data_IF_054835721300
#
_entry.id   IF_054835721300
#
_cell.length_a   1.000
_cell.length_b   1.000
_cell.length_c   1.000
_cell.angle_alpha   90.00
_cell.angle_beta   90.00
_cell.angle_gamma   90.00
#
_symmetry.space_group_name_H-M   'P 1'
#
loop_
_entity.id
_entity.type
_entity.pdbx_description
1 polymer ?
#
# COMPACT_ATOMS: atom_id res chain seq x y z
N UNK A 1 -9.03 -45.01 56.72
CA UNK A 1 -7.78 -44.25 55.13
C UNK A 1 -6.82 -44.67 55.13
N UNK A 2 -6.30 -45.15 53.92
CA UNK A 2 -4.91 -44.89 53.71
C UNK A 2 -4.21 -44.43 52.97
N UNK A 3 -3.34 -43.51 52.81
CA UNK A 3 -3.07 -42.74 51.99
C UNK A 3 -2.12 -43.09 51.12
N UNK A 4 -2.48 -43.59 49.83
CA UNK A 4 -1.70 -44.01 48.61
C UNK A 4 -0.80 -43.11 47.81
N UNK A 5 -0.98 -41.93 48.22
CA UNK A 5 -0.11 -41.30 47.43
C UNK A 5 1.21 -40.60 48.60
N UNK A 6 0.99 -41.66 49.62
CA UNK A 6 2.29 -41.16 50.64
C UNK A 6 3.69 -42.10 49.99
N UNK A 7 4.77 -41.30 51.18
CA UNK A 7 6.08 -41.89 50.83
C UNK A 7 6.54 -43.40 51.20
N UNK A 8 5.27 -44.05 51.81
CA UNK A 8 5.45 -45.92 51.51
C UNK A 8 4.49 -46.32 50.93
N UNK A 9 3.86 -45.97 50.08
CA UNK A 9 2.81 -46.60 49.27
C UNK A 9 2.78 -46.44 47.61
N UNK A 10 3.67 -44.94 47.64
CA UNK A 10 3.67 -44.09 46.45
C UNK A 10 3.60 -44.39 45.25
N UNK A 11 1.90 -44.76 44.93
CA UNK A 11 1.41 -45.02 43.46
C UNK A 11 2.17 -43.75 42.22
N UNK A 12 2.86 -44.80 41.21
CA UNK A 12 3.30 -44.25 39.93
C UNK A 12 1.80 -43.47 39.24
N UNK A 13 1.85 -42.28 39.25
CA UNK A 13 0.86 -41.71 38.50
C UNK A 13 1.34 -41.30 36.76
N UNK A 14 2.97 -41.83 36.67
CA UNK A 14 3.80 -41.42 35.75
C UNK A 14 4.09 -39.94 35.29
N UNK A 15 4.55 -39.68 34.28
CA UNK A 15 5.17 -38.18 34.04
C UNK A 15 4.05 -37.16 33.96
N UNK A 16 3.98 -35.62 34.42
CA UNK A 16 3.25 -34.65 33.94
C UNK A 16 1.95 -35.21 34.88
N UNK A 17 1.96 -36.11 35.92
CA UNK A 17 0.33 -36.16 36.78
C UNK A 17 1.35 -36.29 38.31
N UNK A 18 0.05 -35.86 39.14
CA UNK A 18 -0.06 -35.81 40.39
C UNK A 18 -1.18 -37.03 40.53
N UNK A 19 -1.05 -37.43 41.88
CA UNK A 19 -1.91 -38.33 42.74
C UNK A 19 -3.15 -37.58 43.67
N UNK A 20 -3.79 -37.59 43.74
CA UNK A 20 -4.61 -37.54 45.05
C UNK A 20 -5.36 -38.67 45.76
N UNK A 21 -5.28 -37.77 46.94
CA UNK A 21 -5.48 -39.39 47.72
C UNK A 21 -7.32 -39.03 48.18
N UNK A 22 -8.37 -39.69 48.36
CA UNK A 22 -9.40 -39.90 49.10
C UNK A 22 -9.99 -41.12 49.92
N UNK A 23 -10.90 -40.84 50.29
CA UNK A 23 -11.68 -41.57 51.39
C UNK A 23 -11.96 -42.81 50.53
N UNK A 24 -11.32 -43.95 51.49
CA UNK A 24 -11.07 -45.56 50.65
C UNK A 24 -10.57 -45.49 49.21
N UNK A 25 -10.05 -44.89 48.39
CA UNK A 25 -9.61 -44.68 47.08
C UNK A 25 -8.48 -43.54 46.90
N UNK A 26 -8.16 -43.63 45.68
CA UNK A 26 -7.11 -42.66 44.77
C UNK A 26 -7.17 -42.48 43.61
N UNK A 27 -6.85 -41.54 43.01
CA UNK A 27 -6.65 -41.27 41.53
C UNK A 27 -5.96 -40.05 41.38
N UNK A 28 -5.28 -40.10 39.86
CA UNK A 28 -4.59 -39.54 39.53
C UNK A 28 -4.83 -38.26 38.56
N UNK A 29 -4.38 -37.20 38.28
CA UNK A 29 -4.66 -36.02 37.36
C UNK A 29 -3.61 -35.51 36.74
N UNK A 30 -3.68 -35.20 35.79
CA UNK A 30 -2.72 -34.52 35.03
C UNK A 30 -1.81 -33.15 35.70
N UNK A 31 -1.13 -32.57 35.20
CA UNK A 31 -0.67 -31.33 36.35
C UNK A 31 -1.38 -30.20 35.55
N UNK A 32 -1.40 -29.01 36.20
CA UNK A 32 -1.54 -27.68 35.38
C UNK A 32 -0.95 -27.54 33.76
N UNK A 33 -1.92 -27.46 32.68
CA UNK A 33 -0.87 -27.28 31.46
C UNK A 33 -1.01 -28.75 31.12
N UNK A 34 -1.29 -29.45 31.85
CA UNK A 34 -1.44 -31.45 30.60
C UNK A 34 -2.77 -31.18 30.50
N UNK A 35 -3.47 -32.13 29.48
CA UNK A 35 -4.96 -33.38 29.74
C UNK A 35 -4.47 -34.47 29.47
N UNK A 36 -5.67 -35.24 29.51
CA UNK A 36 -5.53 -36.47 29.02
C UNK A 36 -5.89 -36.97 27.76
N UNK A 37 -5.56 -37.47 26.47
CA UNK A 37 -5.85 -37.53 25.32
C UNK A 37 -7.48 -38.04 25.04
N UNK A 38 -7.75 -38.78 25.88
CA UNK A 38 -9.00 -39.12 26.38
C UNK A 38 -10.38 -38.19 26.50
N UNK A 39 -9.35 -36.67 27.01
CA UNK A 39 -10.76 -35.54 27.38
C UNK A 39 -10.84 -36.07 28.84
N UNK A 40 -10.61 -37.53 29.84
CA UNK A 40 -10.88 -37.70 31.21
C UNK A 40 -10.25 -37.05 31.64
N UNK A 41 -10.45 -36.67 32.82
CA UNK A 41 -9.56 -35.25 33.78
C UNK A 41 -9.19 -36.40 35.10
N UNK A 42 -9.41 -37.78 35.19
CA UNK A 42 -8.71 -38.47 36.71
C UNK A 42 -8.58 -40.03 35.48
N UNK A 43 -7.17 -40.54 36.22
CA UNK A 43 -7.38 -41.74 35.67
C UNK A 43 -6.36 -42.63 36.96
N UNK A 44 -6.38 -44.26 36.58
CA UNK A 44 -5.83 -44.70 38.57
C UNK A 44 -4.24 -45.07 38.07
N UNK A 45 -3.41 -45.19 37.11
CA UNK A 45 -2.05 -45.36 37.37
C UNK A 45 -1.16 -44.70 36.23
N UNK A 46 -0.01 -44.78 36.66
CA UNK A 46 0.83 -44.64 35.00
C UNK A 46 0.36 -45.41 34.11
N UNK A 47 0.24 -47.06 34.33
CA UNK A 47 -0.60 -47.80 32.42
C UNK A 47 -1.50 -46.93 32.16
N UNK A 48 -2.38 -45.98 32.12
CA UNK A 48 -3.45 -45.50 31.66
C UNK A 48 -3.01 -43.65 31.47
N UNK A 49 -1.90 -42.98 31.84
CA UNK A 49 -1.26 -42.14 31.62
C UNK A 49 -0.95 -41.32 30.25
N UNK A 50 -1.86 -40.55 29.92
CA UNK A 50 -1.66 -40.24 28.75
C UNK A 50 -1.59 -38.57 28.35
N UNK A 51 -0.86 -38.08 29.67
CA UNK A 51 -1.36 -36.78 29.85
C UNK A 51 -0.48 -35.84 28.79
N UNK A 52 -0.46 -35.19 28.49
CA UNK A 52 -0.01 -34.37 27.11
C UNK A 52 -0.11 -32.87 27.73
N UNK A 53 0.69 -31.98 26.89
CA UNK A 53 0.35 -30.23 27.21
C UNK A 53 -0.12 -30.02 25.67
N UNK A 54 -1.20 -29.24 26.82
CA UNK A 54 -2.27 -28.38 26.46
C UNK A 54 -1.98 -27.27 25.85
N UNK A 55 -2.35 -27.00 24.24
CA UNK A 55 -1.78 -26.12 23.72
C UNK A 55 -3.13 -24.89 23.44
N UNK A 56 -2.76 -24.04 24.83
CA UNK A 56 -3.68 -23.18 24.98
C UNK A 56 -3.88 -21.66 23.92
N UNK A 57 -3.04 -21.65 22.91
CA UNK A 57 -2.91 -21.33 22.09
C UNK A 57 -4.01 -21.28 20.70
N UNK A 58 -4.19 -22.65 20.93
CA UNK A 58 -5.19 -23.43 19.23
C UNK A 58 -6.80 -23.89 20.64
N UNK A 59 -6.38 -23.97 22.04
CA UNK A 59 -7.70 -24.23 22.36
C UNK A 59 -8.51 -23.20 23.18
N UNK A 60 -8.14 -21.98 23.10
CA UNK A 60 -8.68 -20.52 23.15
C UNK A 60 -8.85 -20.50 24.93
N UNK A 61 -8.15 -21.15 25.60
CA UNK A 61 -8.12 -21.27 26.80
C UNK A 61 -6.72 -20.02 27.36
N UNK A 62 -5.91 -19.43 26.54
CA UNK A 62 -5.30 -18.19 26.38
C UNK A 62 -5.92 -17.15 26.83
N UNK A 63 -5.42 -16.58 27.64
CA UNK A 63 -5.80 -14.86 28.36
C UNK A 63 -4.86 -13.89 27.86
N UNK A 64 -4.49 -14.05 26.43
CA UNK A 64 -3.60 -13.04 26.00
C UNK A 64 -4.08 -11.81 25.14
N UNK A 65 -3.99 -10.66 25.89
CA UNK A 65 -3.97 -9.44 25.50
C UNK A 65 -4.27 -9.15 23.79
N UNK A 66 -4.93 -8.12 23.22
CA UNK A 66 -5.63 -8.56 21.68
C UNK A 66 -4.03 -8.27 21.49
N UNK A 67 -3.08 -6.84 21.62
CA UNK A 67 -1.83 -6.50 21.17
C UNK A 67 -0.91 -7.39 21.21
N UNK A 68 -0.97 -8.74 21.68
CA UNK A 68 0.16 -9.90 22.11
C UNK A 68 -0.25 -11.05 20.73
N UNK A 69 0.63 -12.24 20.59
CA UNK A 69 0.36 -13.53 19.90
C UNK A 69 0.94 -14.54 21.43
N UNK A 70 0.02 -15.82 21.29
CA UNK A 70 0.39 -17.07 22.09
C UNK A 70 1.56 -17.37 21.62
N UNK A 71 2.57 -17.77 22.88
CA UNK A 71 2.85 -18.65 22.09
C UNK A 71 2.97 -19.92 23.29
N UNK A 72 2.55 -21.30 22.64
CA UNK A 72 2.65 -22.30 23.47
C UNK A 72 3.87 -22.73 23.56
N UNK A 73 3.88 -23.23 25.30
CA UNK A 73 5.43 -24.03 25.74
C UNK A 73 5.00 -25.31 26.41
N UNK A 74 5.51 -25.93 26.93
CA UNK A 74 5.40 -27.14 27.53
C UNK A 74 5.34 -26.90 28.89
N UNK A 75 3.87 -27.51 29.21
CA UNK A 75 3.37 -26.80 30.31
C UNK A 75 2.59 -25.59 30.63
N UNK A 76 2.97 -25.06 30.08
CA UNK A 76 1.55 -23.52 29.84
C UNK A 76 2.21 -22.60 28.48
N UNK A 77 1.65 -21.40 28.76
CA UNK A 77 1.89 -21.02 27.16
C UNK A 77 2.76 -19.12 27.57
N UNK A 78 2.93 -18.37 26.99
CA UNK A 78 3.19 -17.17 27.58
C UNK A 78 2.39 -15.93 26.09
N UNK A 79 2.79 -14.75 26.15
CA UNK A 79 1.76 -13.63 25.78
C UNK A 79 2.83 -12.59 25.36
N UNK A 80 3.43 -12.73 24.17
CA UNK A 80 4.77 -11.78 24.31
C UNK A 80 4.03 -10.67 22.71
N UNK A 81 4.55 -9.60 22.89
CA UNK A 81 3.84 -8.36 22.00
C UNK A 81 3.92 -9.37 20.63
N UNK A 82 3.25 -8.74 19.96
CA UNK A 82 3.07 -8.73 17.75
C UNK A 82 4.62 -8.77 17.41
N UNK A 83 5.13 -9.03 16.26
CA UNK A 83 5.73 -8.13 15.52
C UNK A 83 6.07 -6.93 15.34
N UNK A 84 6.73 -6.12 15.59
CA UNK A 84 6.56 -4.72 15.40
C UNK A 84 6.05 -3.56 16.80
N UNK A 85 5.67 -4.21 17.94
CA UNK A 85 4.97 -3.69 18.58
C UNK A 85 6.24 -4.12 19.87
N UNK A 86 6.01 -2.99 21.17
CA UNK A 86 6.62 -2.98 22.43
C UNK A 86 5.71 -3.15 23.43
N UNK A 87 6.17 -3.66 24.66
CA UNK A 87 5.51 -3.38 25.67
C UNK A 87 5.16 -2.08 26.07
N UNK A 88 4.03 -1.95 26.50
CA UNK A 88 3.76 -0.13 26.72
C UNK A 88 4.50 0.20 28.53
N UNK A 89 5.37 0.90 28.26
CA UNK A 89 6.37 1.47 29.80
C UNK A 89 5.07 1.26 31.56
N UNK A 90 5.35 0.42 32.04
CA UNK A 90 4.51 -0.34 33.45
C UNK A 90 3.61 -1.49 32.92
N UNK A 91 3.54 -2.15 32.09
CA UNK A 91 2.66 -3.21 31.78
C UNK A 91 3.58 -4.48 32.20
N UNK A 92 2.75 -4.97 33.01
CA UNK A 92 2.68 -6.14 33.61
C UNK A 92 3.05 -7.15 32.94
N UNK A 93 4.63 -7.87 33.01
CA UNK A 93 5.22 -9.02 32.27
C UNK A 93 3.63 -10.12 32.74
N UNK A 94 3.28 -10.90 31.46
CA UNK A 94 2.34 -12.06 32.08
C UNK A 94 1.26 -12.41 30.61
N UNK A 95 1.09 -13.57 31.15
CA UNK A 95 0.15 -14.52 30.48
C UNK A 95 -1.26 -13.88 30.45
N UNK A 96 -1.38 -12.86 30.91
CA UNK A 96 -2.52 -12.35 30.95
C UNK A 96 -2.83 -10.54 30.68
N UNK A 97 -1.79 -10.01 31.06
CA UNK A 97 -1.87 -8.49 31.32
C UNK A 97 -1.05 -7.67 30.20
N UNK A 98 -0.19 -8.48 29.72
CA UNK A 98 0.99 -7.90 28.76
C UNK A 98 0.13 -7.21 27.73
N UNK A 99 0.18 -5.62 27.73
CA UNK A 99 0.15 -4.60 26.85
C UNK A 99 1.18 -3.76 26.12
N UNK A 100 0.67 -4.05 24.61
CA UNK A 100 1.92 -3.57 23.59
C UNK A 100 0.88 -2.64 22.75
N UNK A 101 2.39 -1.40 22.55
CA UNK A 101 1.88 -0.31 21.85
C UNK A 101 2.60 -0.48 20.12
N UNK A 102 2.27 -0.09 18.97
CA UNK A 102 3.01 -0.03 18.03
C UNK A 102 4.25 0.89 18.35
N UNK A 103 5.26 -0.03 17.12
CA UNK A 103 6.73 0.50 17.62
C UNK A 103 7.17 1.48 16.24
N UNK A 104 6.80 3.13 15.98
CA UNK A 104 7.02 3.75 15.28
C UNK A 104 8.41 3.64 14.73
N UNK A 105 8.78 3.24 13.53
CA UNK A 105 10.20 2.96 13.48
C UNK A 105 10.46 4.55 12.10
N UNK A 106 9.37 5.34 12.05
CA UNK A 106 9.59 6.42 11.53
C UNK A 106 10.30 7.59 12.37
N UNK A 107 9.73 7.22 13.49
CA UNK A 107 10.35 8.06 14.82
C UNK A 107 12.03 7.31 15.26
N UNK A 108 12.38 6.17 15.02
CA UNK A 108 13.87 6.25 15.24
C UNK A 108 14.96 6.58 15.18
N UNK A 109 16.11 6.65 15.79
CA UNK A 109 16.96 7.59 15.46
C UNK A 109 17.62 7.35 14.63
N UNK A 110 17.61 5.96 13.92
CA UNK A 110 18.24 5.01 12.62
C UNK A 110 17.57 5.15 11.65
N UNK A 111 17.79 5.87 10.61
CA UNK A 111 17.21 6.24 8.95
C UNK A 111 16.78 4.35 8.29
N UNK A 112 15.49 4.52 8.55
CA UNK A 112 14.69 3.36 8.14
C UNK A 112 14.18 3.01 6.54
N UNK A 113 13.95 4.26 6.19
CA UNK A 113 14.07 4.70 4.61
C UNK A 113 15.23 5.38 3.83
N UNK A 114 15.45 4.83 2.41
CA UNK A 114 16.37 5.74 1.69
C UNK A 114 15.93 7.41 1.60
N UNK A 115 17.25 7.85 1.11
CA UNK A 115 16.72 9.27 1.28
C UNK A 115 16.26 9.53 0.28
N UNK A 116 15.45 9.37 -1.09
CA UNK A 116 14.97 9.24 -1.90
C UNK A 116 13.26 8.96 -1.67
N UNK A 117 13.13 8.53 -0.41
CA UNK A 117 11.71 7.84 -0.15
C UNK A 117 11.11 8.73 0.91
N UNK A 118 10.26 9.05 1.79
CA UNK A 118 9.34 9.23 2.61
C UNK A 118 8.64 7.80 3.38
N UNK A 119 9.50 7.82 4.81
CA UNK A 119 8.72 6.27 5.78
C UNK A 119 7.63 7.37 6.27
N UNK A 120 6.38 5.83 6.61
CA UNK A 120 5.41 6.01 6.88
C UNK A 120 5.21 4.92 7.91
N UNK A 121 4.21 5.31 9.17
CA UNK A 121 4.39 4.27 9.97
C UNK A 121 3.45 3.52 9.65
N UNK A 122 3.22 2.13 9.94
CA UNK A 122 1.78 1.13 9.81
C UNK A 122 1.60 0.45 11.13
N UNK A 123 1.09 -0.38 11.00
CA UNK A 123 0.53 -1.37 12.45
C UNK A 123 1.20 -2.64 12.06
N UNK A 124 2.47 -2.58 12.72
CA UNK A 124 3.14 -3.54 13.02
C UNK A 124 4.37 -3.51 11.91
N UNK A 125 4.35 -2.94 11.53
CA UNK A 125 5.80 -2.14 10.45
C UNK A 125 5.89 -1.10 10.00
N UNK A 126 6.40 -0.38 8.90
CA UNK A 126 6.68 0.24 7.63
C UNK A 126 5.97 0.46 7.04
N UNK A 127 6.04 1.79 5.90
CA UNK A 127 6.07 1.78 4.36
C UNK A 127 7.19 2.64 4.06
N UNK A 128 8.05 2.59 3.15
CA UNK A 128 8.41 3.41 2.21
C UNK A 128 8.05 4.00 1.12
N UNK A 129 8.06 5.28 1.14
CA UNK A 129 7.16 5.89 0.10
C UNK A 129 8.07 6.38 -1.13
N UNK A 130 8.01 6.84 -2.33
CA UNK A 130 9.27 7.65 -2.99
C UNK A 130 8.58 9.26 -2.40
N UNK A 131 9.64 10.25 -3.09
CA UNK A 131 8.67 11.60 -2.82
C UNK A 131 7.90 11.72 -3.45
N UNK A 132 7.15 13.12 -3.66
CA UNK A 132 6.53 13.55 -4.37
C UNK A 132 7.56 13.37 -6.15
N UNK A 133 6.35 13.32 -6.80
CA UNK A 133 6.97 13.28 -8.11
C UNK A 133 8.79 12.36 -8.30
N UNK A 134 8.63 11.58 -7.79
CA UNK A 134 9.83 10.35 -8.04
C UNK A 134 8.55 9.25 -8.35
N UNK A 135 9.41 8.15 -8.90
CA UNK A 135 9.17 7.03 -9.22
C UNK A 135 9.97 5.58 -8.41
N UNK A 136 9.65 4.46 -8.37
CA UNK A 136 9.86 3.16 -7.38
C UNK A 136 10.96 2.64 -8.72
N UNK A 137 12.19 2.93 -8.34
CA UNK A 137 13.77 1.61 -9.02
C UNK A 137 13.24 0.09 -9.12
N UNK A 138 13.37 -0.48 -10.48
CA UNK A 138 13.38 -1.88 -10.08
C UNK A 138 13.77 -2.41 -8.94
N UNK A 139 13.01 -3.81 -8.35
CA UNK A 139 13.41 -3.76 -7.05
C UNK A 139 13.08 -3.32 -5.95
N UNK A 140 12.09 -2.34 -5.87
CA UNK A 140 11.47 -1.85 -4.83
C UNK A 140 10.63 -2.61 -4.18
N UNK A 141 10.70 -2.04 -2.90
CA UNK A 141 9.98 -3.21 -1.84
C UNK A 141 9.77 -2.31 -0.55
N UNK A 142 8.45 -2.48 -0.16
CA UNK A 142 8.24 -2.10 1.48
C UNK A 142 9.53 -2.16 2.59
N UNK A 143 9.51 -1.23 3.08
CA UNK A 143 10.09 -1.67 4.61
C UNK A 143 11.89 -2.02 4.09
N UNK A 144 12.43 -1.64 3.42
CA UNK A 144 13.45 -1.61 2.89
C UNK A 144 14.40 -0.53 3.25
N UNK A 145 15.52 -0.43 3.42
CA UNK A 145 16.78 0.97 3.18
C UNK A 145 17.46 1.03 1.89
N UNK A 146 17.58 0.43 1.68
CA UNK A 146 18.18 0.12 0.04
C UNK A 146 17.22 0.14 -1.39
N UNK A 147 15.92 0.85 -0.97
CA UNK A 147 14.91 0.64 -2.22
C UNK A 147 14.85 2.03 -2.14
N UNK A 148 15.13 2.72 -3.45
CA UNK A 148 15.31 3.84 -3.99
C UNK A 148 14.54 4.48 -5.04
N UNK A 149 14.49 5.54 -5.29
CA UNK A 149 13.51 6.15 -6.47
C UNK A 149 14.57 6.69 -7.00
N UNK A 150 13.82 7.25 -8.58
CA UNK A 150 14.53 8.20 -9.37
C UNK A 150 13.84 9.20 -9.66
N UNK A 151 14.19 10.45 -9.91
CA UNK A 151 12.62 11.70 -10.87
C UNK A 151 12.70 11.06 -12.10
N UNK A 152 11.29 11.09 -12.19
CA UNK A 152 9.94 10.93 -13.44
C UNK A 152 10.82 11.51 -14.43
N UNK A 153 10.71 10.89 -15.48
CA UNK A 153 11.20 11.18 -16.58
C UNK A 153 9.92 11.51 -17.28
N UNK A 154 9.86 12.76 -18.06
CA UNK A 154 8.79 13.36 -19.03
C UNK A 154 9.04 12.46 -20.09
N UNK A 155 8.00 11.60 -20.88
CA UNK A 155 8.18 11.39 -22.23
C UNK A 155 8.44 11.84 -22.89
N UNK A 156 9.21 11.62 -24.44
CA UNK A 156 10.00 13.17 -25.59
C UNK A 156 8.75 13.12 -26.38
N UNK A 157 7.63 14.03 -26.22
CA UNK A 157 6.63 14.30 -26.91
C UNK A 157 7.32 14.43 -28.34
N UNK A 158 7.07 13.68 -29.44
CA UNK A 158 7.45 14.01 -30.74
C UNK A 158 6.58 14.45 -31.19
N UNK A 159 6.75 15.46 -32.37
CA UNK A 159 5.70 16.18 -33.10
C UNK A 159 5.33 15.72 -34.61
N UNK A 160 4.37 15.57 -35.25
CA UNK A 160 3.84 14.37 -36.29
C UNK A 160 4.82 14.96 -37.18
N UNK A 161 5.37 14.13 -38.34
CA UNK A 161 6.61 14.66 -38.91
C UNK A 161 5.56 14.85 -40.45
N UNK A 162 6.13 16.23 -40.30
CA UNK A 162 5.36 17.38 -41.71
C UNK A 162 4.37 18.39 -41.45
N UNK A 163 4.61 18.74 -39.67
CA UNK A 163 3.56 20.42 -39.56
C UNK A 163 4.77 21.34 -40.20
N UNK A 164 4.14 22.00 -41.07
CA UNK A 164 4.50 23.41 -41.74
C UNK A 164 3.83 24.75 -40.90
N UNK A 165 3.10 24.70 -39.74
CA UNK A 165 2.62 25.53 -39.00
C UNK A 165 3.96 25.67 -38.32
N UNK A 166 4.03 27.24 -38.04
CA UNK A 166 5.29 27.55 -37.26
C UNK A 166 4.95 27.92 -35.86
N UNK A 167 3.51 27.77 -35.69
CA UNK A 167 2.90 27.88 -34.42
C UNK A 167 2.79 27.02 -33.31
N UNK A 168 2.43 25.58 -34.51
CA UNK A 168 2.15 24.56 -33.96
C UNK A 168 3.91 24.07 -33.63
N UNK A 169 4.88 23.97 -34.34
CA UNK A 169 6.07 23.76 -34.14
C UNK A 169 6.51 24.21 -32.60
N UNK A 170 6.04 25.86 -32.91
CA UNK A 170 6.94 26.30 -31.50
C UNK A 170 6.00 25.85 -30.47
N UNK A 171 4.66 25.50 -30.03
CA UNK A 171 4.29 25.10 -29.32
C UNK A 171 4.61 23.93 -28.93
N UNK A 172 5.28 23.08 -29.62
CA UNK A 172 5.43 21.56 -29.41
C UNK A 172 6.64 21.46 -29.20
N UNK A 173 7.59 22.64 -29.27
CA UNK A 173 9.54 23.13 -28.93
C UNK A 173 9.18 23.56 -27.60
N UNK A 174 7.58 24.53 -26.84
CA UNK A 174 7.91 24.93 -25.63
C UNK A 174 7.55 23.37 -24.80
N UNK A 175 6.65 22.97 -24.95
CA UNK A 175 5.97 22.08 -24.54
C UNK A 175 7.28 21.23 -23.68
N UNK A 176 7.64 20.20 -24.77
CA UNK A 176 9.56 20.01 -24.89
C UNK A 176 10.22 20.27 -23.70
N UNK A 177 10.20 21.65 -23.97
CA UNK A 177 10.97 22.58 -23.17
C UNK A 177 10.29 22.63 -21.49
N UNK A 178 9.23 22.65 -21.28
CA UNK A 178 8.51 22.31 -20.21
C UNK A 178 8.69 20.64 -19.45
N UNK A 179 8.94 20.18 -20.15
CA UNK A 179 9.35 18.66 -19.75
C UNK A 179 10.56 18.12 -19.49
N UNK A 180 11.89 18.73 -19.81
CA UNK A 180 13.48 18.63 -20.00
C UNK A 180 14.04 19.37 -18.60
N UNK A 181 13.27 20.07 -17.58
CA UNK A 181 13.46 21.32 -16.18
C UNK A 181 12.61 20.90 -15.28
N UNK A 182 11.47 20.00 -15.54
CA UNK A 182 10.70 19.69 -14.89
C UNK A 182 10.67 19.26 -13.37
N UNK A 183 10.81 20.25 -12.19
CA UNK A 183 11.31 19.80 -10.75
C UNK A 183 9.31 19.25 -10.38
N UNK A 184 9.32 18.49 -9.31
CA UNK A 184 7.63 17.81 -8.74
C UNK A 184 7.73 19.16 -7.86
N UNK A 185 8.29 19.92 -7.26
CA UNK A 185 7.93 21.23 -6.67
C UNK A 185 7.15 22.69 -7.12
N UNK A 186 7.44 22.18 -8.55
CA UNK A 186 6.99 23.11 -9.82
C UNK A 186 5.58 22.79 -10.53
N UNK A 187 5.35 21.77 -10.20
CA UNK A 187 4.32 20.95 -11.08
C UNK A 187 3.23 21.48 -11.22
N UNK A 188 2.66 22.27 -10.33
CA UNK A 188 1.35 22.91 -10.53
C UNK A 188 1.48 24.78 -11.42
N UNK A 189 2.53 25.27 -11.06
CA UNK A 189 3.13 26.07 -12.26
C UNK A 189 3.24 25.28 -13.72
N UNK A 190 3.70 24.18 -13.78
CA UNK A 190 3.87 23.59 -14.48
C UNK A 190 2.72 23.38 -15.58
N UNK A 191 1.53 23.13 -15.00
CA UNK A 191 0.33 22.39 -15.24
C UNK A 191 -0.87 24.28 -15.87
N UNK A 192 0.13 25.18 -15.37
CA UNK A 192 -0.98 25.80 -15.72
C UNK A 192 0.12 26.91 -16.47
N UNK A 193 1.55 26.54 -16.93
CA UNK A 193 2.22 27.29 -18.24
C UNK A 193 1.66 26.07 -19.38
N UNK A 194 1.27 24.84 -19.01
CA UNK A 194 1.08 24.07 -19.83
C UNK A 194 -0.18 24.33 -21.32
N UNK A 195 -1.25 24.88 -19.83
CA UNK A 195 -2.78 25.25 -20.12
C UNK A 195 -2.79 26.98 -20.97
N UNK A 196 -2.01 27.07 -20.23
CA UNK A 196 -1.96 28.76 -21.25
C UNK A 196 -1.52 28.26 -22.37
N UNK A 197 -0.48 27.59 -22.69
CA UNK A 197 -0.01 27.80 -24.34
C UNK A 197 -0.82 26.36 -24.94
N UNK A 198 -1.83 26.10 -24.34
CA UNK A 198 -2.98 25.52 -25.00
C UNK A 198 -4.36 25.94 -25.62
N UNK A 199 -4.53 27.35 -24.31
CA UNK A 199 -5.69 28.55 -24.77
C UNK A 199 -5.07 28.75 -25.85
N UNK A 200 -3.91 29.25 -25.75
CA UNK A 200 -2.86 30.00 -26.69
C UNK A 200 -3.08 29.45 -28.36
N UNK A 201 -2.99 28.05 -28.20
CA UNK A 201 -3.46 27.90 -29.84
C UNK A 201 -4.86 27.60 -29.77
N UNK A 202 -5.94 27.64 -29.27
CA UNK A 202 -6.93 27.33 -29.08
C UNK A 202 -7.74 28.79 -30.02
N UNK A 203 -7.69 29.68 -29.16
CA UNK A 203 -7.60 31.22 -29.74
C UNK A 203 -7.55 31.47 -31.31
N UNK A 204 -6.82 31.13 -31.66
CA UNK A 204 -6.76 30.79 -33.34
C UNK A 204 -6.43 30.29 -34.02
N UNK A 205 -7.46 29.32 -34.65
CA UNK A 205 -7.65 28.10 -35.02
C UNK A 205 -7.06 27.39 -36.40
N UNK A 206 -6.70 29.17 -36.87
CA UNK A 206 -6.54 29.61 -38.35
C UNK A 206 -5.11 28.33 -39.26
N UNK A 207 -4.56 27.73 -37.96
CA UNK A 207 -3.50 26.98 -38.08
C UNK A 207 -3.65 25.17 -38.45
N UNK A 208 -4.51 25.56 -37.75
CA UNK A 208 -5.54 24.00 -37.73
C UNK A 208 -6.18 23.47 -39.00
N UNK A 209 -7.19 24.93 -39.03
CA UNK A 209 -8.28 24.66 -40.41
C UNK A 209 -7.57 24.89 -41.51
N UNK A 210 -6.48 25.63 -41.64
CA UNK A 210 -5.25 25.06 -42.97
C UNK A 210 -4.69 24.02 -43.28
N UNK A 211 -5.17 22.43 -42.68
CA UNK A 211 -4.74 21.44 -42.98
C UNK A 211 -5.55 20.57 -43.12
N UNK A 212 -5.06 19.88 -44.55
CA UNK A 212 -5.93 18.48 -45.05
C UNK A 212 -6.63 17.70 -43.91
N UNK A 213 -7.85 17.98 -43.90
CA UNK A 213 -9.09 17.05 -42.87
C UNK A 213 -8.33 15.67 -42.20
N UNK A 214 -7.27 14.89 -43.52
CA UNK A 214 -6.70 13.58 -42.56
C UNK A 214 -5.29 14.16 -41.65
N UNK A 215 -4.99 15.49 -42.09
CA UNK A 215 -3.67 15.75 -41.01
C UNK A 215 -4.50 16.51 -39.83
N UNK A 216 -5.43 17.03 -40.19
CA UNK A 216 -5.98 17.88 -38.91
C UNK A 216 -6.50 16.64 -37.55
N UNK A 217 -6.88 15.49 -38.12
CA UNK A 217 -7.29 14.45 -37.27
C UNK A 217 -5.94 13.92 -36.83
N UNK A 218 -5.19 13.41 -37.68
CA UNK A 218 -3.36 13.19 -36.85
C UNK A 218 -2.85 13.76 -35.96
N UNK A 219 -3.05 15.84 -36.10
CA UNK A 219 -2.50 16.53 -35.43
C UNK A 219 -3.42 16.76 -34.32
N UNK A 220 -4.23 16.42 -33.88
CA UNK A 220 -5.79 16.50 -32.85
C UNK A 220 -4.98 15.46 -32.12
N UNK A 221 -5.30 14.16 -32.52
CA UNK A 221 -5.16 12.80 -31.84
C UNK A 221 -3.59 13.10 -31.18
N UNK A 222 -2.24 13.54 -32.23
CA UNK A 222 -1.39 13.32 -31.03
C UNK A 222 -1.23 14.69 -30.41
N UNK A 223 -2.00 15.68 -30.50
CA UNK A 223 -2.16 16.72 -29.54
C UNK A 223 -2.87 16.48 -28.17
N UNK A 224 -4.25 15.63 -28.59
CA UNK A 224 -4.57 15.33 -26.97
C UNK A 224 -4.16 13.94 -26.54
N UNK A 225 -3.25 12.90 -26.56
CA UNK A 225 -2.65 11.77 -26.58
C UNK A 225 -1.34 12.39 -25.64
N UNK A 226 -0.69 12.97 -26.46
CA UNK A 226 0.56 14.32 -25.53
C UNK A 226 0.44 14.88 -24.62
N UNK A 227 -0.63 15.33 -24.61
CA UNK A 227 -1.20 16.46 -23.27
C UNK A 227 -1.72 15.48 -22.07
N UNK A 228 -1.92 14.29 -22.54
CA UNK A 228 -2.74 12.82 -21.57
C UNK A 228 -1.30 12.85 -20.92
N UNK A 229 -0.55 12.14 -21.87
CA UNK A 229 0.73 11.65 -20.74
C UNK A 229 1.13 12.30 -20.44
N UNK A 230 1.39 14.07 -20.70
CA UNK A 230 2.38 15.01 -19.41
C UNK A 230 1.22 15.23 -18.59
N UNK A 231 -0.14 15.72 -18.83
CA UNK A 231 -1.06 15.94 -17.79
C UNK A 231 -0.92 14.28 -16.42
N UNK A 232 -1.00 13.18 -16.59
CA UNK A 232 -0.64 11.97 -16.08
C UNK A 232 0.44 11.95 -15.31
N UNK A 233 1.54 12.36 -16.05
CA UNK A 233 3.46 12.24 -14.86
C UNK A 233 3.07 13.62 -14.15
N UNK A 234 2.66 15.03 -14.66
CA UNK A 234 2.26 15.94 -13.72
C UNK A 234 1.25 15.96 -12.12
N UNK A 235 0.31 14.87 -12.93
CA UNK A 235 -0.92 14.44 -11.41
C UNK A 235 0.21 13.50 -10.30
N UNK A 236 1.06 12.48 -10.42
CA UNK A 236 1.35 12.12 -9.80
C UNK A 236 2.32 12.70 -9.02
N UNK A 237 3.35 14.06 -9.51
CA UNK A 237 4.06 15.11 -8.80
C UNK A 237 3.40 15.85 -7.71
N UNK A 238 1.98 15.42 -7.70
CA UNK A 238 0.75 16.73 -6.89
C UNK A 238 0.50 16.05 -5.69
N UNK A 239 0.91 17.16 -4.91
CA UNK A 239 0.28 17.05 -3.03
C UNK A 239 -1.01 16.14 -2.87
N UNK A 240 -1.83 16.33 -3.47
CA UNK A 240 -3.17 15.84 -3.67
C UNK A 240 -3.93 15.45 -4.49
N UNK A 241 -2.94 14.99 -5.82
CA UNK A 241 -3.54 15.04 -7.29
C UNK A 241 -4.18 15.47 -7.61
N UNK A 242 -5.11 16.86 -6.73
CA UNK A 242 -6.39 17.37 -7.30
C UNK A 242 -5.72 18.73 -8.11
N UNK A 243 -6.39 19.18 -9.04
CA UNK A 243 -5.87 20.46 -10.01
C UNK A 243 -7.44 21.27 -9.63
N UNK A 244 -7.36 22.33 -9.26
CA UNK A 244 -9.10 23.27 -9.54
C UNK A 244 -8.32 24.26 -10.91
N UNK A 245 -8.81 24.23 -11.97
CA UNK A 245 -8.63 25.27 -13.10
C UNK A 245 -9.83 25.99 -13.05
N UNK A 246 -9.97 27.08 -13.11
CA UNK A 246 -11.19 28.53 -13.31
C UNK A 246 -10.73 29.41 -14.63
N UNK A 247 -11.84 28.38 -15.76
CA UNK A 247 -11.71 28.97 -17.35
C UNK A 247 -11.64 30.68 -16.69
N UNK A 248 -11.56 31.30 -17.40
CA UNK A 248 -11.61 33.18 -17.40
C UNK A 248 -13.01 33.18 -17.75
N UNK A 249 -13.81 33.46 -17.10
CA UNK A 249 -15.36 33.74 -17.78
C UNK A 249 -15.16 34.87 -19.36
N UNK A 250 -15.17 34.51 -20.35
CA UNK A 250 -15.09 35.22 -21.76
C UNK A 250 -15.07 34.41 -22.86
N UNK A 251 -15.49 33.04 -23.33
CA UNK A 251 -15.55 32.70 -24.45
C UNK A 251 -16.95 32.39 -25.10
N UNK A 252 -17.67 33.45 -25.09
CA UNK A 252 -19.57 33.62 -25.47
C UNK A 252 -18.93 34.34 -26.56
N UNK A 253 -19.06 33.13 -27.36
CA UNK A 253 -19.40 33.05 -28.74
C UNK A 253 -18.42 32.12 -29.96
N UNK A 254 -19.22 31.20 -30.33
CA UNK A 254 -18.64 30.64 -31.43
C UNK A 254 -17.58 29.47 -30.71
N UNK A 255 -18.39 28.03 -30.49
CA UNK A 255 -17.93 27.09 -30.20
C UNK A 255 -17.78 27.17 -28.78
N UNK A 256 -18.84 26.54 -27.89
CA UNK A 256 -18.85 26.41 -26.23
C UNK A 256 -17.36 25.75 -25.84
N UNK A 257 -16.74 26.03 -25.19
CA UNK A 257 -15.20 25.50 -24.81
C UNK A 257 -15.10 26.17 -23.42
N UNK A 258 -15.50 25.11 -22.58
CA UNK A 258 -14.55 25.36 -21.38
C UNK A 258 -14.76 23.26 -20.73
N UNK A 259 -15.04 22.71 -21.92
CA UNK A 259 -15.94 20.94 -22.00
C UNK A 259 -14.87 20.35 -22.76
N UNK A 260 -14.26 20.79 -23.96
CA UNK A 260 -13.88 20.30 -24.84
C UNK A 260 -12.35 19.48 -24.49
N UNK A 261 -12.55 18.84 -23.50
CA UNK A 261 -11.67 17.48 -23.26
C UNK A 261 -12.37 16.55 -23.33
N UNK A 262 -14.33 16.49 -23.75
CA UNK A 262 -15.10 15.68 -23.36
C UNK A 262 -15.89 15.32 -24.86
N UNK A 263 -15.43 14.48 -25.48
CA UNK A 263 -15.14 14.07 -26.99
C UNK A 263 -15.44 14.64 -28.13
N UNK A 264 -15.00 14.44 -29.10
CA UNK A 264 -15.13 14.90 -30.48
C UNK A 264 -15.02 13.95 -31.22
N UNK A 265 -16.15 13.13 -31.28
CA UNK A 265 -16.65 12.30 -32.52
C UNK A 265 -16.61 10.71 -33.25
N UNK A 266 -16.70 9.82 -33.74
CA UNK A 266 -17.21 8.48 -33.82
C UNK A 266 -16.46 7.54 -34.66
N UNK A 267 -16.06 6.48 -34.51
CA UNK A 267 -15.09 5.67 -35.41
C UNK A 267 -15.70 5.09 -36.83
N UNK A 268 -14.67 4.82 -37.36
CA UNK A 268 -13.58 5.22 -38.25
C UNK A 268 -13.40 4.91 -39.68
N UNK A 269 -12.54 6.11 -39.97
CA UNK A 269 -11.89 6.23 -41.54
C UNK A 269 -10.25 6.37 -41.34
N UNK A 270 -9.68 4.53 -41.29
CA UNK A 270 -8.52 4.32 -41.85
C UNK A 270 -7.02 5.30 -41.09
N UNK A 271 -6.63 5.03 -40.32
CA UNK A 271 -5.50 5.79 -40.09
C UNK A 271 -4.72 4.22 -39.60
N UNK A 272 -3.86 3.59 -40.49
CA UNK A 272 -3.35 2.48 -40.01
C UNK A 272 -2.23 2.61 -39.05
N UNK A 273 -2.10 3.22 -37.58
CA UNK A 273 -1.29 2.26 -36.45
C UNK A 273 -1.49 1.08 -36.05
N UNK A 274 -0.82 0.08 -36.58
CA UNK A 274 -1.04 -1.71 -35.46
C UNK A 274 -0.85 -1.11 -34.33
N UNK A 275 -1.96 -1.45 -33.28
CA UNK A 275 -2.03 -1.43 -32.47
C UNK A 275 -2.05 -0.59 -31.37
N UNK A 276 -3.49 -0.06 -31.08
CA UNK A 276 -3.78 0.60 -29.44
C UNK A 276 -4.84 0.66 -29.69
N UNK A 277 -5.81 -0.50 -28.35
CA UNK A 277 -6.96 -0.82 -28.09
C UNK A 277 -7.82 0.18 -27.34
N UNK A 278 -8.87 0.81 -28.39
CA UNK A 278 -10.15 1.29 -27.33
C UNK A 278 -10.53 1.99 -26.81
N UNK A 279 -10.81 3.51 -26.39
CA UNK A 279 -11.07 4.24 -25.45
C UNK A 279 -10.26 5.11 -24.86
N UNK A 280 -9.80 6.15 -25.70
CA UNK A 280 -9.22 7.29 -24.89
C UNK A 280 -10.43 8.75 -25.14
N UNK A 281 -11.19 8.57 -24.09
CA UNK A 281 -11.85 9.73 -23.41
C UNK A 281 -11.01 9.57 -22.02
N UNK A 282 -10.39 11.40 -21.91
CA UNK A 282 -10.36 11.48 -20.88
C UNK A 282 -11.17 12.04 -20.14
N UNK A 283 -11.61 10.95 -18.90
CA UNK A 283 -12.70 11.27 -17.95
C UNK A 283 -11.30 12.15 -16.99
N UNK A 284 -11.54 13.28 -17.03
CA UNK A 284 -11.06 13.45 -15.46
C UNK A 284 -11.95 14.09 -14.60
N UNK A 285 -12.42 12.79 -13.74
CA UNK A 285 -12.80 12.67 -13.28
C UNK A 285 -12.46 13.37 -11.99
N UNK A 286 -12.53 14.93 -11.64
CA UNK A 286 -12.42 15.69 -10.02
C UNK A 286 -13.29 14.89 -9.45
N UNK A 287 -12.84 14.57 -7.89
CA UNK A 287 -13.22 14.41 -6.74
C UNK A 287 -12.74 15.28 -5.39
#
# INVERSE_FOLDING_TARGET
>A
DINECGPLLAVSCGKFADCQNTEGSYYCTCIPGYELASGARMFRNESENTCQDVNECTSGQNTCHSSTHCLNNIGGFECRCRPGWKPVPGSPNGPSNTICEDVDECNSAQPTCHKSTVCINTMGSYKCRCRRGWEPKPGFRDNQLNTSCEEMSFPTWTPPPRIKSQRLSHFFGRVQGLGRHFKPALAQDTIQDLIQEVDGLLQTPEDLEALPHSEQHCVATNLLSGLEDVLRNLSQALPNGTLTFNASAGTGKYWGLPQALLCLFPPPLSCSLTGVRDHACISVLYS
#
